data_IF_404671198993
#
_entry.id   IF_404671198993
#
_cell.length_a   1.000
_cell.length_b   1.000
_cell.length_c   1.000
_cell.angle_alpha   90.00
_cell.angle_beta   90.00
_cell.angle_gamma   90.00
#
_symmetry.space_group_name_H-M   'P 1'
#
loop_
_entity.id
_entity.type
_entity.pdbx_description
1 polymer ?
#
# COMPACT_ATOMS: atom_id res chain seq x y z
N UNK A 1 -7.03 -13.10 -12.02
CA UNK A 1 -6.09 -11.71 -12.51
C UNK A 1 -5.68 -11.20 -11.11
N UNK A 2 -4.35 -10.81 -11.76
CA UNK A 2 -3.30 -10.52 -10.75
C UNK A 2 -2.39 -8.84 -11.28
N UNK A 3 -2.67 -7.80 -10.27
CA UNK A 3 -1.15 -6.81 -10.81
C UNK A 3 -0.38 -6.91 -10.10
N UNK A 4 1.09 -6.79 -10.63
CA UNK A 4 2.40 -6.43 -9.68
C UNK A 4 2.92 -4.90 -10.15
N UNK A 5 3.19 -4.60 -8.66
CA UNK A 5 3.67 -3.06 -8.48
C UNK A 5 5.00 -2.65 -7.78
N UNK A 6 5.76 -2.46 -8.18
CA UNK A 6 6.87 -1.82 -7.42
C UNK A 6 6.79 -0.42 -6.90
N UNK A 7 6.70 -0.17 -5.55
CA UNK A 7 6.99 0.51 -4.98
C UNK A 7 8.22 1.24 -3.85
N UNK A 8 7.75 2.37 -3.90
CA UNK A 8 9.55 2.87 -2.72
C UNK A 8 8.90 4.23 -2.55
N UNK A 9 9.54 4.51 -1.42
CA UNK A 9 9.26 6.17 -0.61
C UNK A 9 10.44 6.76 -0.22
N UNK A 10 10.06 7.76 -0.63
CA UNK A 10 11.00 9.45 -0.16
C UNK A 10 11.05 9.39 0.96
N UNK A 11 12.28 10.44 1.82
CA UNK A 11 12.38 10.95 3.39
C UNK A 11 11.05 11.81 3.43
N UNK A 12 11.26 12.45 2.00
CA UNK A 12 10.05 14.07 1.69
C UNK A 12 8.03 13.18 1.54
N UNK A 13 8.25 12.08 1.14
CA UNK A 13 7.19 11.42 1.19
C UNK A 13 6.60 11.10 2.88
N UNK A 14 7.61 10.59 3.35
CA UNK A 14 7.35 10.07 4.40
C UNK A 14 6.87 11.23 5.62
N UNK A 15 7.71 12.21 5.49
CA UNK A 15 7.33 13.56 6.33
C UNK A 15 6.33 14.13 6.26
N UNK A 16 5.43 13.90 4.38
CA UNK A 16 3.84 14.56 4.22
C UNK A 16 3.26 13.70 5.10
N UNK A 17 3.57 12.71 4.88
CA UNK A 17 2.73 11.70 5.70
C UNK A 17 2.52 12.02 7.02
N UNK A 18 3.28 11.88 7.54
CA UNK A 18 3.42 12.08 9.33
C UNK A 18 2.80 13.19 9.95
N UNK A 19 3.08 14.35 9.04
CA UNK A 19 2.53 15.31 8.75
C UNK A 19 0.57 15.59 8.32
N UNK A 20 0.29 15.12 7.55
CA UNK A 20 -0.57 14.45 7.45
C UNK A 20 -1.82 13.90 8.38
N UNK A 21 -0.98 12.75 8.95
CA UNK A 21 -1.75 11.97 9.55
C UNK A 21 -1.60 12.30 11.31
N UNK A 22 -0.39 13.46 11.78
CA UNK A 22 -0.32 13.50 13.11
C UNK A 22 1.13 12.36 13.67
N UNK A 23 1.12 11.44 13.08
CA UNK A 23 1.88 10.56 13.19
C UNK A 23 3.57 10.96 13.82
N UNK A 24 4.01 11.68 14.88
CA UNK A 24 4.88 12.15 15.26
C UNK A 24 5.79 11.06 16.09
N UNK A 25 6.05 9.57 15.78
CA UNK A 25 6.75 9.17 15.81
C UNK A 25 8.21 9.02 15.88
N UNK A 26 9.51 9.40 16.82
CA UNK A 26 10.51 9.70 16.05
C UNK A 26 11.18 8.31 14.94
N UNK A 27 10.64 7.16 15.30
CA UNK A 27 11.57 6.05 14.25
C UNK A 27 11.35 6.60 12.57
N UNK A 28 10.65 7.35 12.56
CA UNK A 28 10.12 8.03 10.84
C UNK A 28 10.80 9.23 10.53
N UNK A 29 11.78 9.99 11.79
CA UNK A 29 12.24 10.98 11.74
C UNK A 29 13.81 11.04 11.72
N UNK A 30 14.39 9.88 12.80
CA UNK A 30 15.50 10.16 13.44
C UNK A 30 15.52 9.05 13.25
N UNK A 31 17.10 8.54 13.01
CA UNK A 31 17.95 7.32 12.28
C UNK A 31 18.11 6.17 13.85
N UNK A 32 19.10 7.75 14.84
CA UNK A 32 18.62 6.85 15.88
C UNK A 32 18.06 6.04 16.50
N UNK A 33 16.75 6.84 16.67
CA UNK A 33 15.50 6.59 17.09
C UNK A 33 15.32 5.06 16.46
N UNK A 34 14.87 4.75 15.41
CA UNK A 34 15.28 3.99 14.17
C UNK A 34 16.41 2.61 14.63
N UNK A 35 17.41 3.12 14.69
CA UNK A 35 18.32 1.70 15.17
C UNK A 35 17.74 1.10 16.80
N UNK A 36 17.56 2.12 17.31
CA UNK A 36 17.15 1.67 18.79
C UNK A 36 15.80 0.22 18.98
N UNK A 37 15.17 0.73 17.93
CA UNK A 37 14.19 -0.01 17.77
C UNK A 37 14.54 -1.51 16.58
N UNK A 38 15.25 -1.16 15.47
CA UNK A 38 15.62 -2.37 14.55
C UNK A 38 17.27 -1.97 14.57
N UNK A 39 17.79 -2.48 15.72
CA UNK A 39 19.14 -2.91 15.67
C UNK A 39 19.89 -3.00 13.65
N UNK A 40 20.86 -2.36 13.57
CA UNK A 40 21.44 -2.42 12.19
C UNK A 40 20.72 -1.86 10.60
N UNK A 41 19.77 -1.10 11.38
CA UNK A 41 19.39 -0.40 10.06
C UNK A 41 19.83 0.47 9.87
N UNK A 42 19.89 1.21 8.90
CA UNK A 42 20.50 2.09 7.86
C UNK A 42 19.68 3.47 7.83
N UNK A 43 18.67 3.89 8.39
CA UNK A 43 17.79 4.86 8.08
C UNK A 43 16.28 5.10 8.84
N UNK A 44 15.14 6.08 8.85
CA UNK A 44 14.61 6.04 9.28
C UNK A 44 13.82 4.92 8.58
N UNK A 45 12.47 4.44 9.48
CA UNK A 45 11.53 3.25 9.01
C UNK A 45 10.37 4.08 8.27
N UNK A 46 10.19 3.21 7.02
CA UNK A 46 9.10 4.07 6.77
C UNK A 46 7.54 3.63 7.56
N UNK A 47 6.68 4.46 7.46
CA UNK A 47 5.29 4.08 8.30
C UNK A 47 4.66 2.84 7.61
N UNK A 48 4.29 1.95 8.29
CA UNK A 48 3.67 0.83 7.98
C UNK A 48 2.00 1.16 7.15
N UNK A 49 1.21 2.33 8.14
CA UNK A 49 0.02 3.55 7.34
C UNK A 49 0.61 3.76 6.51
N UNK A 50 1.39 4.33 5.80
CA UNK A 50 2.10 4.82 4.45
C UNK A 50 2.07 3.59 3.44
N UNK A 51 2.80 2.90 4.06
CA UNK A 51 2.88 1.32 2.95
C UNK A 51 1.07 1.12 2.27
N UNK A 52 0.33 0.88 3.42
CA UNK A 52 -1.16 0.18 3.45
C UNK A 52 -1.61 1.02 2.47
N UNK A 53 -1.48 2.71 2.80
CA UNK A 53 -2.71 3.53 2.57
C UNK A 53 -2.02 3.35 0.71
N UNK A 54 -0.92 3.28 0.13
CA UNK A 54 -0.59 3.47 -1.03
C UNK A 54 -0.87 1.90 -1.66
N UNK A 55 -0.93 0.78 -0.78
CA UNK A 55 -1.31 -0.28 -1.68
C UNK A 55 -2.77 -0.14 -1.68
N UNK A 56 -3.47 0.21 -1.27
CA UNK A 56 -4.94 0.53 -1.21
C UNK A 56 -5.47 1.50 -2.39
N UNK A 57 -4.47 2.50 -2.84
CA UNK A 57 -4.49 3.16 -4.01
C UNK A 57 -4.38 2.46 -5.42
N UNK A 58 -3.74 1.53 -5.12
CA UNK A 58 -4.17 0.37 -5.81
C UNK A 58 -5.25 0.04 -6.65
N UNK A 59 -5.98 -0.02 -6.03
CA UNK A 59 -7.49 0.08 -6.27
C UNK A 59 -8.34 0.45 -7.28
N UNK A 60 -7.82 1.62 -7.21
CA UNK A 60 -8.41 2.64 -8.23
C UNK A 60 -7.90 3.64 -9.16
N UNK A 61 -6.16 2.82 -9.51
CA UNK A 61 -5.74 3.17 -10.28
C UNK A 61 -4.68 1.82 -11.41
N UNK A 62 -5.43 0.71 -10.74
CA UNK A 62 -4.69 -0.40 -11.50
C UNK A 62 -6.03 -1.65 -11.27
N UNK A 63 -6.15 -1.93 -11.07
CA UNK A 63 -7.23 -3.29 -10.59
C UNK A 63 -8.15 -3.01 -9.11
N UNK A 64 -9.41 -2.84 -9.63
CA UNK A 64 -10.46 -2.88 -10.66
C UNK A 64 -10.26 -1.66 -11.60
N UNK A 65 -9.60 -0.47 -10.51
CA UNK A 65 -9.34 0.64 -11.48
C UNK A 65 -10.35 1.54 -10.86
N UNK A 66 -10.28 2.86 -11.57
CA UNK A 66 -11.31 4.37 -11.12
C UNK A 66 -12.65 3.71 -11.03
N UNK A 67 -13.08 4.81 -9.83
CA UNK A 67 -14.27 4.78 -8.97
C UNK A 67 -14.64 3.19 -8.00
N UNK A 68 -13.55 2.23 -8.04
CA UNK A 68 -13.70 1.77 -6.95
C UNK A 68 -13.77 2.31 -5.85
N UNK A 69 -14.99 1.38 -5.25
CA UNK A 69 -14.60 1.49 -3.47
C UNK A 69 -14.14 0.84 -2.66
N UNK A 70 -13.56 1.09 -1.54
CA UNK A 70 -12.95 -0.22 -0.44
C UNK A 70 -13.60 -0.40 0.57
N UNK A 71 -14.26 -1.41 0.93
CA UNK A 71 -15.31 -2.14 1.68
C UNK A 71 -14.59 -2.28 2.50
N UNK A 72 -13.57 -3.84 2.62
CA UNK A 72 -12.68 -3.46 3.89
C UNK A 72 -10.93 -3.73 3.52
N UNK A 73 -10.41 -3.10 4.39
CA UNK A 73 -9.19 -3.75 3.96
C UNK A 73 -8.37 -3.97 5.76
N UNK A 74 -7.86 -5.51 5.50
CA UNK A 74 -7.28 -6.00 6.87
C UNK A 74 -5.87 -6.32 6.63
N UNK A 75 -5.12 -5.61 7.35
CA UNK A 75 -3.50 -5.94 7.07
C UNK A 75 -2.94 -6.59 7.95
N UNK A 76 -2.00 -7.32 8.11
CA UNK A 76 -1.25 -8.00 8.96
C UNK A 76 0.12 -6.99 9.75
N UNK A 77 0.70 -7.78 9.92
CA UNK A 77 1.58 -6.98 10.67
C UNK A 77 2.64 -6.58 9.70
N UNK A 78 3.44 -6.42 10.07
CA UNK A 78 4.93 -5.69 9.33
C UNK A 78 5.97 -6.77 9.60
N UNK A 79 6.62 -7.34 8.82
CA UNK A 79 7.79 -8.59 9.51
C UNK A 79 8.89 -7.64 9.09
N UNK A 80 8.85 -6.88 8.49
CA UNK A 80 10.57 -6.36 9.01
C UNK A 80 10.29 -4.79 8.04
N UNK A 81 11.21 -3.89 8.77
CA UNK A 81 11.18 -2.79 8.66
C UNK A 81 11.69 -2.29 6.99
N UNK A 82 10.96 -1.51 6.33
CA UNK A 82 11.47 -0.76 5.24
C UNK A 82 11.67 0.80 5.48
N UNK A 83 12.89 1.07 4.64
CA UNK A 83 13.13 2.41 4.39
C UNK A 83 13.29 3.13 3.83
N UNK A 84 13.35 4.48 3.60
CA UNK A 84 13.34 5.54 2.46
C UNK A 84 14.28 4.94 0.84
N UNK A 85 13.97 5.07 -0.19
CA UNK A 85 14.56 4.11 -1.18
C UNK A 85 14.74 2.71 -1.19
N UNK A 86 14.19 1.91 -0.35
CA UNK A 86 13.96 0.57 -0.30
C UNK A 86 12.69 0.05 -1.63
N UNK A 87 13.16 -0.51 -2.39
CA UNK A 87 12.22 -1.18 -3.61
C UNK A 87 11.19 -2.37 -2.68
N UNK A 88 9.81 -1.97 -2.69
CA UNK A 88 9.35 -3.39 -2.41
C UNK A 88 8.20 -3.54 -3.43
N UNK A 89 7.88 -4.68 -3.66
CA UNK A 89 7.18 -5.41 -4.69
C UNK A 89 5.57 -5.77 -4.32
N UNK A 90 4.38 -4.94 -4.87
CA UNK A 90 3.37 -5.33 -3.98
C UNK A 90 2.32 -6.45 -5.44
N UNK A 91 1.84 -7.78 -4.72
CA UNK A 91 0.85 -8.20 -5.51
C UNK A 91 -0.67 -8.07 -5.22
N UNK A 92 -1.76 -7.68 -5.93
CA UNK A 92 -2.56 -7.73 -5.74
C UNK A 92 -3.29 -9.07 -6.32
N UNK A 93 -4.00 -10.15 -6.01
CA UNK A 93 -4.54 -11.37 -6.65
C UNK A 93 -5.98 -11.15 -6.13
N UNK A 94 -6.74 -11.45 -7.27
CA UNK A 94 -8.29 -11.00 -7.27
C UNK A 94 -8.64 -12.89 -6.97
N UNK A 95 -9.16 -13.20 -5.68
CA UNK A 95 -8.82 -14.64 -5.20
C UNK A 95 -10.32 -14.79 -5.42
N UNK A 96 -11.69 -13.89 -5.49
CA UNK A 96 -13.02 -14.16 -5.48
C UNK A 96 -13.71 -12.49 -5.99
N UNK A 97 -14.73 -13.04 -6.70
CA UNK A 97 -15.86 -12.09 -7.34
C UNK A 97 -17.24 -12.71 -7.01
N UNK A 98 -18.18 -11.86 -5.99
CA UNK A 98 -18.94 -12.86 -5.17
C UNK A 98 -20.00 -11.47 -4.89
N UNK A 99 -21.33 -11.61 -6.00
CA UNK A 99 -22.11 -10.43 -5.56
C UNK A 99 -21.73 -8.77 -5.75
N UNK A 100 -21.34 -8.95 -6.66
CA UNK A 100 -20.49 -7.92 -7.38
C UNK A 100 -19.14 -7.59 -6.60
N UNK A 101 -19.05 -8.04 -5.35
CA UNK A 101 -17.47 -7.28 -4.87
C UNK A 101 -16.10 -8.11 -5.53
N UNK A 102 -15.27 -7.52 -5.18
CA UNK A 102 -13.97 -8.36 -5.45
C UNK A 102 -12.84 -8.40 -4.70
N UNK A 103 -12.93 -9.94 -3.84
CA UNK A 103 -12.09 -10.43 -2.59
C UNK A 103 -10.31 -10.24 -3.55
N UNK A 104 -9.61 -9.82 -2.76
CA UNK A 104 -8.06 -9.56 -3.24
C UNK A 104 -6.98 -10.31 -1.96
N UNK A 105 -5.88 -11.03 -2.29
CA UNK A 105 -5.15 -11.28 -1.71
C UNK A 105 -4.04 -10.41 -1.92
N UNK A 106 -3.09 -10.05 -0.74
CA UNK A 106 -2.20 -8.78 -1.24
C UNK A 106 -1.09 -9.28 -0.47
N UNK A 107 0.09 -9.39 -1.29
CA UNK A 107 1.67 -9.61 -0.86
C UNK A 107 2.15 -8.13 -1.06
N UNK A 108 3.05 -7.86 0.02
CA UNK A 108 4.43 -6.86 -0.20
C UNK A 108 5.60 -8.00 0.16
N UNK A 109 6.40 -7.69 -0.94
CA UNK A 109 7.97 -8.46 -0.56
C UNK A 109 8.76 -7.84 -0.59
N UNK A 110 9.73 -7.77 -0.49
CA UNK A 110 11.56 -7.22 -0.66
C UNK A 110 11.82 -7.78 -2.20
N UNK A 111 12.65 -7.47 -2.71
CA UNK A 111 13.43 -7.44 -4.10
C UNK A 111 13.87 -9.57 -3.98
N UNK A 112 14.37 -9.62 -2.72
CA UNK A 112 14.65 -10.59 -2.30
C UNK A 112 13.55 -12.06 -1.76
N UNK A 113 12.36 -11.74 -1.87
CA UNK A 113 11.28 -12.60 -2.02
C UNK A 113 10.99 -12.86 -0.75
N UNK A 114 11.49 -12.10 0.33
CA UNK A 114 11.12 -11.64 2.13
C UNK A 114 9.77 -11.46 2.25
N UNK A 115 8.93 -11.47 2.84
CA UNK A 115 7.69 -10.55 2.92
C UNK A 115 7.76 -9.80 4.35
N UNK A 116 7.32 -8.50 3.39
CA UNK A 116 7.26 -7.58 4.14
C UNK A 116 6.20 -7.10 5.07
N UNK A 117 4.92 -7.70 4.57
CA UNK A 117 3.25 -7.63 5.13
C UNK A 117 2.30 -8.25 4.04
N UNK A 118 1.21 -8.69 4.45
CA UNK A 118 0.32 -9.15 3.63
C UNK A 118 -1.41 -8.39 3.96
N UNK A 119 -1.92 -8.84 3.04
CA UNK A 119 -3.64 -7.77 3.57
C UNK A 119 -4.51 -8.78 2.38
N UNK A 120 -5.85 -8.87 3.14
CA UNK A 120 -7.18 -9.46 2.31
C UNK A 120 -7.61 -7.55 2.26
N UNK A 121 -8.54 -7.80 1.24
CA UNK A 121 -9.32 -6.49 0.66
C UNK A 121 -10.37 -7.02 0.05
N UNK A 122 -11.66 -6.40 0.06
CA UNK A 122 -12.97 -6.32 -0.09
C UNK A 122 -13.16 -4.83 -1.28
N UNK A 123 -13.41 -5.31 -2.50
CA UNK A 123 -13.72 -4.10 -3.18
C UNK A 123 -14.88 -3.87 -3.76
N UNK A 124 -15.65 -3.18 -3.88
CA UNK A 124 -16.47 -2.66 -5.16
C UNK A 124 -16.10 -2.24 -6.22
N UNK A 125 -16.12 -2.53 -7.13
CA UNK A 125 -15.87 -2.12 -8.80
C UNK A 125 -16.89 -1.27 -9.08
N UNK A 126 -16.34 0.19 -10.49
CA UNK A 126 -17.38 0.82 -10.67
C UNK A 126 -18.47 0.31 -11.19
N UNK A 127 -19.66 0.51 -11.14
CA UNK A 127 -20.65 0.44 -12.66
C UNK A 127 -20.90 1.21 -13.76
N UNK A 128 -21.50 0.55 -14.19
CA UNK A 128 -21.73 0.66 -16.00
C UNK A 128 -21.79 2.47 -16.28
N UNK A 129 -22.59 3.24 -15.42
CA UNK A 129 -22.46 4.73 -15.81
C UNK A 129 -21.46 5.38 -15.05
N UNK A 130 -20.62 5.03 -14.23
CA UNK A 130 -19.64 5.55 -13.67
C UNK A 130 -18.49 5.07 -14.80
N UNK A 131 -18.65 3.92 -15.59
CA UNK A 131 -17.66 3.67 -16.37
C UNK A 131 -17.61 4.32 -17.50
N UNK A 132 -18.97 4.84 -18.09
CA UNK A 132 -19.32 5.22 -19.35
C UNK A 132 -19.00 7.02 -19.15
N UNK A 133 -19.18 7.93 -18.14
CA UNK A 133 -18.77 9.08 -17.64
C UNK A 133 -17.16 8.71 -17.23
N UNK A 134 -16.17 8.21 -16.80
CA UNK A 134 -15.03 8.08 -16.66
C UNK A 134 -14.40 7.61 -18.18
N UNK A 135 -15.03 7.10 -18.74
CA UNK A 135 -14.21 6.54 -20.44
C UNK A 135 -14.79 8.12 -21.20
N UNK A 136 -15.50 8.96 -20.87
CA UNK A 136 -15.92 10.10 -21.90
C UNK A 136 -14.98 11.24 -20.82
N UNK A 137 -14.55 11.28 -19.82
CA UNK A 137 -13.28 12.04 -19.31
C UNK A 137 -12.37 11.93 -18.87
N UNK A 138 -11.72 10.96 -18.95
CA UNK A 138 -10.36 10.33 -18.27
C UNK A 138 -9.90 11.07 -19.17
N UNK A 139 -7.99 12.02 -18.63
CA UNK A 139 -6.93 12.81 -18.95
C UNK A 139 -6.35 11.78 -20.08
#
# INVERSE_FOLDING_TARGET
MRHVARLSFTHEQVAQYCALTGDQNAIHREPAAAQLRFPGIGDIVVPGGLIQTTVSGLFATQLPGDGSLGLTFTPERLRQPVCPGDEILVSLEITRIRGGIVEFDITVDDPNGNRVTSAKAKVLPPDEPYRQWWAAHRP
#
